data_IF_291702570780
#
_entry.id   IF_291702570780
#
_cell.length_a   1.000
_cell.length_b   1.000
_cell.length_c   1.000
_cell.angle_alpha   90.00
_cell.angle_beta   90.00
_cell.angle_gamma   90.00
#
_symmetry.space_group_name_H-M   'P 1'
#
loop_
_entity.id
_entity.type
_entity.pdbx_description
1 polymer ?
#
# COMPACT_ATOMS: atom_id res chain seq x y z
N UNK A 1 6.47 39.31 -0.05
CA UNK A 1 5.19 39.78 0.98
C UNK A 1 4.64 39.29 0.72
N UNK A 2 3.48 38.49 1.56
CA UNK A 2 2.78 37.89 1.31
C UNK A 2 1.54 38.70 0.70
N UNK A 3 1.08 38.65 -0.84
CA UNK A 3 0.17 39.86 -1.21
C UNK A 3 -1.64 39.09 -0.58
N UNK A 4 -2.36 39.83 -0.49
CA UNK A 4 -3.67 39.90 0.33
C UNK A 4 -4.78 40.54 -0.80
N UNK A 5 -5.47 39.32 -1.40
CA UNK A 5 -6.82 40.04 -2.09
C UNK A 5 -8.38 39.54 -1.17
N UNK A 6 -9.07 40.68 -1.74
CA UNK A 6 -10.40 40.21 -1.57
C UNK A 6 -11.31 40.28 -2.83
N UNK A 7 -11.21 39.66 -3.56
CA UNK A 7 -11.17 39.94 -5.04
C UNK A 7 -12.25 38.65 -5.39
N UNK A 8 -13.00 38.06 -4.49
CA UNK A 8 -13.83 36.56 -4.64
C UNK A 8 -14.47 36.86 -5.74
N UNK A 9 -14.87 36.15 -7.22
CA UNK A 9 -16.55 36.78 -7.65
C UNK A 9 -17.35 35.12 -7.63
N UNK A 10 -16.63 34.27 -7.39
CA UNK A 10 -17.67 33.22 -7.80
C UNK A 10 -17.32 32.20 -6.52
N UNK A 11 -18.04 31.22 -5.71
CA UNK A 11 -17.80 30.36 -4.69
C UNK A 11 -19.03 28.56 -5.17
N UNK A 12 -18.28 27.91 -5.44
CA UNK A 12 -19.14 26.47 -6.37
C UNK A 12 -18.37 25.46 -5.12
N UNK A 13 -19.40 24.51 -4.14
CA UNK A 13 -18.61 23.97 -3.55
C UNK A 13 -17.33 24.15 -2.68
N UNK A 14 -16.63 23.61 -2.31
CA UNK A 14 -14.79 23.84 -1.87
C UNK A 14 -14.53 24.86 -2.60
N UNK A 15 -14.62 25.11 -3.76
CA UNK A 15 -14.18 25.96 -4.60
C UNK A 15 -14.01 27.42 -4.52
N UNK A 16 -13.22 28.38 -4.70
CA UNK A 16 -13.67 30.08 -4.78
C UNK A 16 -13.00 30.61 -5.98
N UNK A 17 -13.31 30.92 -6.77
CA UNK A 17 -12.58 31.91 -7.93
C UNK A 17 -12.17 33.62 -7.53
N UNK A 18 -10.97 33.93 -7.53
CA UNK A 18 -10.52 35.33 -7.60
C UNK A 18 -10.72 35.91 -8.80
N UNK A 19 -10.65 37.16 -9.21
CA UNK A 19 -10.66 37.71 -9.99
C UNK A 19 -9.40 38.96 -9.58
N UNK A 20 -8.82 39.33 -10.76
CA UNK A 20 -7.79 40.34 -10.48
C UNK A 20 -6.53 39.93 -9.61
N UNK A 21 -6.40 38.85 -10.61
CA UNK A 21 -4.62 38.38 -9.16
C UNK A 21 -3.58 38.47 -10.31
N UNK A 22 -2.87 39.64 -9.67
CA UNK A 22 -1.67 39.44 -9.93
C UNK A 22 -0.14 38.85 -9.93
N UNK A 23 -0.11 38.25 -8.96
CA UNK A 23 0.86 37.07 -8.84
C UNK A 23 0.15 35.76 -7.72
N UNK A 24 0.13 34.73 -8.40
CA UNK A 24 0.01 33.23 -7.79
C UNK A 24 0.71 32.22 -8.89
N UNK A 25 1.01 31.37 -8.09
CA UNK A 25 1.84 29.89 -8.49
C UNK A 25 0.78 28.99 -8.61
N UNK A 26 1.19 27.88 -9.27
CA UNK A 26 0.51 26.81 -9.90
C UNK A 26 0.78 25.68 -8.21
N UNK A 27 -0.47 24.96 -7.77
CA UNK A 27 -0.33 24.70 -6.32
C UNK A 27 0.24 25.77 -5.04
N UNK A 28 0.01 26.65 -5.44
CA UNK A 28 0.76 27.21 -3.94
C UNK A 28 -0.90 27.21 -2.94
N UNK A 29 -0.07 27.46 -2.03
CA UNK A 29 -0.95 26.95 -0.54
C UNK A 29 -1.86 28.56 -0.39
N UNK A 30 -2.67 28.81 -0.28
CA UNK A 30 -3.11 30.04 0.70
C UNK A 30 -4.02 30.42 1.83
N UNK A 31 -3.98 31.04 2.49
CA UNK A 31 -4.95 31.41 3.63
C UNK A 31 -6.20 32.16 3.65
N UNK A 32 -7.07 31.78 4.41
CA UNK A 32 -8.16 32.21 3.92
C UNK A 32 -9.22 33.07 5.17
N UNK A 33 -8.68 34.01 5.63
CA UNK A 33 -9.13 34.67 6.74
C UNK A 33 -10.64 34.98 6.08
N UNK A 34 -11.98 34.03 7.28
CA UNK A 34 -12.97 34.47 6.97
C UNK A 34 -13.84 35.83 8.05
N UNK A 35 -14.97 36.87 7.05
CA UNK A 35 -15.42 37.45 8.05
C UNK A 35 -15.19 37.29 10.23
N UNK A 36 -16.10 35.83 10.31
CA UNK A 36 -15.52 35.97 11.76
C UNK A 36 -14.13 35.58 12.11
N UNK A 37 -13.03 36.17 11.45
CA UNK A 37 -12.07 35.86 12.44
C UNK A 37 -11.27 34.20 12.10
N UNK A 38 -12.43 33.25 11.85
CA UNK A 38 -11.56 31.94 11.48
C UNK A 38 -10.90 32.14 10.06
N UNK A 39 -9.90 31.06 10.40
CA UNK A 39 -8.74 31.18 9.18
C UNK A 39 -8.95 29.71 8.81
N UNK A 40 -8.91 29.37 7.42
CA UNK A 40 -8.90 28.57 6.71
C UNK A 40 -7.56 28.29 5.91
N UNK A 41 -7.14 27.16 5.27
CA UNK A 41 -6.19 26.53 3.86
C UNK A 41 -6.90 26.51 2.53
N UNK A 42 -6.09 27.28 1.68
CA UNK A 42 -6.71 26.66 0.97
C UNK A 42 -5.26 26.25 -0.13
N UNK A 43 -5.63 25.66 -2.01
CA UNK A 43 -4.57 25.71 -2.60
C UNK A 43 -5.01 26.60 -4.04
N UNK A 44 -4.20 26.67 -4.80
CA UNK A 44 -4.30 27.32 -5.85
C UNK A 44 -4.60 25.88 -6.63
N UNK A 45 -5.99 25.53 -7.66
CA UNK A 45 -5.90 24.63 -8.53
C UNK A 45 -5.55 25.13 -9.90
N UNK A 46 -6.21 26.39 -10.24
CA UNK A 46 -5.98 26.79 -11.85
C UNK A 46 -5.93 27.96 -11.80
N UNK A 47 -5.23 28.60 -12.76
CA UNK A 47 -4.27 29.88 -12.79
C UNK A 47 -5.08 30.35 -14.50
N UNK A 48 -6.03 30.91 -14.45
CA UNK A 48 -6.16 31.86 -16.01
C UNK A 48 -6.02 33.27 -16.24
N UNK A 49 -5.09 33.52 -16.66
CA UNK A 49 -5.01 35.20 -17.00
C UNK A 49 -4.57 35.79 -15.50
N UNK A 50 -5.52 36.42 -14.78
CA UNK A 50 -5.93 37.22 -13.99
C UNK A 50 -7.03 36.38 -12.76
N UNK A 51 -7.33 35.61 -13.35
CA UNK A 51 -8.29 34.77 -12.77
C UNK A 51 -7.44 33.45 -11.72
N UNK A 52 -7.75 33.13 -10.58
CA UNK A 52 -7.27 31.79 -10.06
C UNK A 52 -8.57 31.11 -8.79
N UNK A 53 -8.27 29.88 -9.47
CA UNK A 53 -9.53 28.97 -8.75
C UNK A 53 -8.38 28.79 -7.64
N UNK A 54 -9.43 28.71 -6.31
CA UNK A 54 -8.70 27.89 -5.63
C UNK A 54 -9.75 26.71 -4.76
N UNK A 55 -8.95 25.85 -3.85
CA UNK A 55 -9.79 24.96 -3.40
C UNK A 55 -9.55 25.06 -1.65
N UNK A 56 -10.08 25.47 -1.21
CA UNK A 56 -10.45 25.83 0.84
C UNK A 56 -10.53 24.10 1.14
N UNK A 57 -9.63 23.87 1.83
CA UNK A 57 -9.60 22.31 2.99
C UNK A 57 -10.72 21.95 3.77
N UNK A 58 -11.37 23.32 4.52
CA UNK A 58 -12.04 23.25 5.57
C UNK A 58 -13.41 23.47 4.85
N UNK A 59 -13.60 23.38 3.69
CA UNK A 59 -14.89 24.00 2.90
C UNK A 59 -15.20 25.35 2.68
N UNK A 60 -16.26 25.68 2.15
CA UNK A 60 -16.48 27.49 1.97
C UNK A 60 -17.55 27.85 2.68
N UNK A 61 -18.01 27.02 3.56
CA UNK A 61 -18.94 27.44 4.84
C UNK A 61 -18.96 28.97 5.30
N UNK A 62 -19.51 29.99 5.39
CA UNK A 62 -19.01 31.51 5.85
C UNK A 62 -18.08 32.13 5.10
N UNK A 63 -17.84 31.94 4.08
CA UNK A 63 -16.93 32.37 3.10
C UNK A 63 -18.14 33.19 2.32
N UNK A 64 -17.45 35.00 2.36
CA UNK A 64 -18.20 35.91 2.24
C UNK A 64 -17.33 36.95 1.23
N UNK A 65 -18.14 37.00 -0.17
CA UNK A 65 -17.56 37.59 -1.57
C UNK A 65 -16.50 38.39 -1.23
N UNK A 66 -17.43 39.68 -0.27
CA UNK A 66 -16.80 40.92 -0.01
C UNK A 66 -15.81 41.00 0.79
N UNK A 67 -16.18 40.73 1.91
CA UNK A 67 -15.25 40.61 3.42
C UNK A 67 -13.84 39.48 3.29
N UNK A 68 -13.96 38.10 2.87
CA UNK A 68 -13.45 37.33 2.91
C UNK A 68 -11.76 37.51 2.42
N UNK A 69 -10.80 37.62 3.04
CA UNK A 69 -9.50 37.71 2.49
C UNK A 69 -8.82 36.58 2.11
N UNK A 70 -8.12 36.26 1.04
CA UNK A 70 -7.18 35.35 0.19
C UNK A 70 -5.51 35.94 0.58
N UNK A 71 -5.26 35.05 1.41
CA UNK A 71 -3.38 35.87 1.08
C UNK A 71 -2.62 34.57 0.47
N UNK A 72 -1.82 34.62 -0.19
CA UNK A 72 -0.85 33.87 -0.85
C UNK A 72 0.38 33.65 -0.03
N UNK A 73 0.85 32.55 0.08
CA UNK A 73 1.78 31.86 0.70
C UNK A 73 3.34 31.78 -0.40
N UNK A 74 3.27 31.86 -1.40
CA UNK A 74 4.36 31.77 -2.00
C UNK A 74 4.80 30.40 -1.99
N UNK A 75 4.64 29.46 -1.76
CA UNK A 75 4.92 28.03 -1.29
C UNK A 75 3.56 26.93 -1.31
N UNK A 76 4.03 26.01 -2.05
CA UNK A 76 3.11 24.74 -1.83
C UNK A 76 2.81 23.99 -0.76
N UNK A 77 2.39 23.31 -0.16
CA UNK A 77 2.09 22.48 0.91
C UNK A 77 3.57 21.95 1.61
N UNK A 78 3.76 21.74 2.70
CA UNK A 78 5.04 21.25 2.67
C UNK A 78 4.82 20.22 4.24
N UNK A 79 5.73 19.35 4.23
CA UNK A 79 5.74 18.50 5.15
C UNK A 79 7.17 18.84 6.30
N UNK A 80 7.10 19.69 7.74
CA UNK A 80 7.59 19.80 8.41
C UNK A 80 8.70 18.13 8.86
N UNK A 81 9.72 17.69 8.76
CA UNK A 81 10.23 16.61 8.62
C UNK A 81 11.59 16.61 9.99
N UNK A 82 11.33 15.52 10.85
CA UNK A 82 12.88 15.09 11.50
C UNK A 82 12.78 13.56 11.91
N UNK A 83 13.68 13.31 12.63
CA UNK A 83 13.88 11.72 12.69
C UNK A 83 12.57 11.25 13.59
N UNK A 84 12.05 12.85 14.60
CA UNK A 84 11.39 12.35 16.05
C UNK A 84 9.44 12.40 15.20
N UNK A 85 9.95 12.25 13.82
CA UNK A 85 8.42 11.85 13.07
C UNK A 85 8.11 10.07 13.33
N UNK A 86 9.12 9.67 14.12
CA UNK A 86 9.06 8.14 14.50
C UNK A 86 8.03 8.24 15.81
N UNK A 87 6.77 6.77 15.81
CA UNK A 87 6.51 6.72 16.75
C UNK A 87 5.14 7.74 16.97
N UNK A 88 5.10 8.31 16.00
CA UNK A 88 3.86 9.86 15.75
C UNK A 88 2.80 9.51 14.91
N UNK A 89 1.62 10.10 15.38
CA UNK A 89 0.16 10.13 14.75
C UNK A 89 0.21 11.67 13.80
N UNK A 90 -0.31 11.58 13.05
CA UNK A 90 -0.42 13.23 11.93
C UNK A 90 -2.03 12.91 11.51
N UNK A 91 -2.43 13.70 10.93
CA UNK A 91 -3.31 13.68 9.57
C UNK A 91 -3.24 13.75 8.77
N UNK A 92 -4.15 14.20 7.66
CA UNK A 92 -3.27 14.16 6.42
C UNK A 92 -2.59 15.08 5.65
N UNK A 93 -2.53 16.08 6.19
CA UNK A 93 -1.88 17.40 5.96
C UNK A 93 -0.30 17.51 6.51
N UNK A 94 0.08 16.42 7.80
CA UNK A 94 0.87 16.53 8.26
C UNK A 94 0.88 17.12 9.80
N UNK A 95 -0.41 17.51 10.47
CA UNK A 95 0.07 18.12 11.22
C UNK A 95 -0.29 17.16 12.57
N UNK A 96 0.46 16.88 13.54
CA UNK A 96 0.14 15.94 14.70
C UNK A 96 -1.04 15.72 15.30
N UNK A 97 -1.62 14.61 15.74
CA UNK A 97 -2.95 14.31 16.09
C UNK A 97 -2.97 13.70 17.64
N UNK A 98 -1.82 13.02 17.94
CA UNK A 98 -1.48 12.26 19.30
C UNK A 98 -1.27 13.26 20.53
N UNK A 99 -1.50 14.44 20.60
CA UNK A 99 -1.23 15.04 21.94
C UNK A 99 0.28 14.97 22.04
N UNK A 100 1.33 14.76 21.37
CA UNK A 100 2.71 14.50 21.23
C UNK A 100 3.70 16.05 21.50
N UNK A 101 4.58 16.38 21.97
CA UNK A 101 5.19 17.61 21.69
C UNK A 101 5.24 17.92 20.01
N UNK A 102 5.31 18.87 20.13
CA UNK A 102 5.79 19.82 18.85
C UNK A 102 6.63 19.44 18.29
N UNK A 103 6.99 18.91 16.96
CA UNK A 103 8.05 18.94 15.78
C UNK A 103 8.94 19.76 15.56
N UNK A 104 10.33 19.99 15.94
CA UNK A 104 11.46 20.59 15.49
C UNK A 104 11.93 19.92 14.45
N UNK A 105 11.50 20.87 13.01
CA UNK A 105 11.72 20.49 11.92
C UNK A 105 13.31 20.42 11.42
N UNK A 106 13.84 19.62 10.86
CA UNK A 106 15.02 19.87 10.53
C UNK A 106 14.91 20.72 9.07
N UNK A 107 14.04 19.88 8.43
CA UNK A 107 13.45 20.26 6.98
C UNK A 107 12.12 20.47 6.47
N UNK A 108 11.60 21.04 5.73
CA UNK A 108 10.60 21.27 5.22
C UNK A 108 10.23 21.28 3.87
N UNK A 109 9.88 19.77 3.23
CA UNK A 109 9.56 19.10 2.00
C UNK A 109 8.71 19.78 1.22
N UNK A 110 8.50 19.79 0.21
CA UNK A 110 7.41 20.15 -0.66
C UNK A 110 6.47 17.97 -0.70
N UNK A 111 5.44 18.40 -0.84
CA UNK A 111 4.68 17.06 -0.36
C UNK A 111 4.47 16.56 -1.63
N UNK A 112 4.74 17.05 -3.45
CA UNK A 112 4.86 16.44 -4.15
C UNK A 112 6.23 15.67 -4.94
N UNK A 113 7.21 15.91 -4.03
CA UNK A 113 8.24 15.26 -4.00
C UNK A 113 9.23 15.55 -5.34
N UNK A 114 10.81 15.23 -5.30
CA UNK A 114 11.20 15.37 -5.85
C UNK A 114 11.19 13.83 -7.10
N UNK A 115 11.56 14.41 -8.49
CA UNK A 115 11.69 13.36 -9.64
C UNK A 115 12.97 12.41 -8.95
N UNK A 116 13.17 11.30 -8.48
CA UNK A 116 13.96 10.44 -8.61
C UNK A 116 14.98 9.92 -9.72
N UNK A 117 16.05 10.49 -9.50
CA UNK A 117 16.92 9.86 -11.31
C UNK A 117 17.47 8.86 -11.58
N UNK A 118 16.17 8.11 -12.24
CA UNK A 118 16.81 7.00 -13.09
C UNK A 118 18.35 6.37 -12.45
N UNK A 119 19.09 6.67 -12.64
CA UNK A 119 20.53 6.47 -12.42
C UNK A 119 20.68 5.79 -11.36
N UNK A 120 20.16 6.94 -10.31
CA UNK A 120 20.80 6.81 -8.78
C UNK A 120 19.68 5.41 -8.12
N UNK A 121 18.94 4.24 -9.11
CA UNK A 121 17.93 3.38 -8.89
C UNK A 121 18.61 2.14 -8.87
N UNK A 122 18.53 1.49 -7.72
CA UNK A 122 19.25 0.14 -7.65
C UNK A 122 17.92 -0.82 -8.25
N UNK A 123 18.36 -2.00 -8.87
CA UNK A 123 17.76 -3.20 -9.15
C UNK A 123 17.44 -3.99 -8.02
N UNK A 124 15.92 -4.10 -7.46
CA UNK A 124 15.10 -4.41 -6.40
C UNK A 124 15.90 -6.23 -6.51
N UNK A 125 16.53 -6.81 -5.11
CA UNK A 125 16.88 -7.94 -5.03
C UNK A 125 16.81 -8.68 -3.61
N UNK A 126 15.96 -8.21 -2.74
CA UNK A 126 16.42 -8.44 -1.24
C UNK A 126 14.59 -9.01 -0.88
N UNK A 127 14.91 -9.75 -0.05
CA UNK A 127 13.52 -10.56 0.45
C UNK A 127 13.22 -9.78 1.70
N UNK A 128 11.74 -9.08 1.78
CA UNK A 128 11.04 -8.70 3.08
C UNK A 128 10.18 -9.77 3.50
N UNK A 129 10.08 -10.20 4.28
CA UNK A 129 9.31 -10.92 5.17
C UNK A 129 8.13 -10.49 5.64
N UNK A 130 7.04 -10.59 5.05
CA UNK A 130 5.60 -10.48 5.77
C UNK A 130 5.08 -10.83 7.05
N UNK A 131 5.48 -12.23 7.22
CA UNK A 131 4.99 -13.61 8.01
C UNK A 131 4.22 -13.48 7.63
N UNK A 132 3.38 -13.55 6.01
CA UNK A 132 2.20 -14.15 5.69
C UNK A 132 2.72 -15.24 4.64
N UNK A 133 2.65 -16.55 4.97
CA UNK A 133 3.02 -17.64 3.82
C UNK A 133 2.23 -17.69 2.66
N UNK A 134 1.49 -16.92 2.30
CA UNK A 134 0.58 -16.96 0.80
C UNK A 134 1.76 -15.77 0.16
N UNK A 135 2.14 -14.60 0.94
CA UNK A 135 2.67 -13.84 0.46
C UNK A 135 4.25 -14.31 0.15
N UNK A 136 5.06 -14.47 1.56
CA UNK A 136 6.21 -14.55 1.21
C UNK A 136 6.68 -16.00 0.53
N UNK A 137 5.49 -17.25 0.77
CA UNK A 137 6.24 -18.58 0.10
C UNK A 137 5.84 -18.46 -1.39
N UNK A 138 5.10 -17.68 -2.00
CA UNK A 138 4.48 -18.14 -3.51
C UNK A 138 4.23 -16.43 -4.05
N UNK A 139 4.63 -15.19 -3.63
CA UNK A 139 4.35 -13.96 -4.36
C UNK A 139 5.13 -12.93 -3.32
N UNK A 140 6.61 -13.81 -3.14
CA UNK A 140 7.12 -12.78 -2.22
C UNK A 140 7.21 -11.22 -2.80
N UNK A 141 7.49 -10.25 -1.92
CA UNK A 141 7.65 -8.69 -1.68
C UNK A 141 9.38 -8.68 -1.85
N UNK A 142 9.43 -7.87 -2.27
CA UNK A 142 11.12 -7.47 -2.73
C UNK A 142 11.04 -5.60 -2.32
N UNK A 143 12.27 -5.76 -1.70
CA UNK A 143 12.61 -4.56 -0.81
C UNK A 143 12.76 -3.16 -2.17
N UNK A 144 11.85 -2.32 -2.33
CA UNK A 144 11.86 -1.22 -3.53
C UNK A 144 10.94 -1.24 -4.37
N UNK A 145 10.03 -2.55 -4.11
CA UNK A 145 8.75 -3.18 -5.09
C UNK A 145 7.53 -2.25 -4.75
N UNK A 146 6.63 -1.92 -5.63
CA UNK A 146 5.34 -1.70 -5.15
C UNK A 146 4.03 -3.07 -5.89
N UNK A 147 4.06 -3.74 -4.74
CA UNK A 147 3.21 -4.53 -4.53
C UNK A 147 1.69 -4.15 -4.08
N UNK A 148 0.86 -4.57 -4.23
CA UNK A 148 -0.78 -3.67 -4.02
C UNK A 148 -1.60 -5.29 -3.60
N UNK A 149 -2.47 -4.51 -2.61
CA UNK A 149 -3.44 -5.70 -2.45
C UNK A 149 -5.00 -5.22 -3.12
N UNK A 150 -5.52 -5.87 -3.72
CA UNK A 150 -6.41 -5.86 -4.48
C UNK A 150 -7.46 -6.34 -3.40
N UNK A 151 -8.92 -5.93 -2.95
CA UNK A 151 -9.28 -6.41 -2.05
C UNK A 151 -11.07 -6.10 -2.56
N UNK A 152 -12.16 -6.54 -2.01
CA UNK A 152 -13.68 -6.37 -2.14
C UNK A 152 -14.02 -5.60 -1.12
N UNK A 153 -15.16 -5.04 -1.63
CA UNK A 153 -15.70 -4.16 0.05
C UNK A 153 -15.84 -5.53 1.41
N UNK A 154 -15.79 -5.06 2.30
CA UNK A 154 -16.32 -6.38 3.47
C UNK A 154 -15.27 -7.21 3.90
N UNK A 155 -13.86 -7.18 3.02
CA UNK A 155 -12.75 -8.35 2.82
C UNK A 155 -12.11 -7.67 4.06
N UNK A 156 -11.12 -8.29 4.91
CA UNK A 156 -10.31 -8.59 6.23
C UNK A 156 -9.02 -7.30 5.69
N UNK A 157 -9.25 -6.80 4.75
CA UNK A 157 -7.75 -6.04 4.33
C UNK A 157 -6.97 -4.63 4.87
N UNK A 158 -7.69 -4.20 6.14
CA UNK A 158 -7.45 -3.83 7.20
C UNK A 158 -6.95 -4.26 7.70
N UNK A 159 -6.98 -5.14 8.41
CA UNK A 159 -6.21 -6.31 9.42
C UNK A 159 -5.37 -7.22 9.00
N UNK A 160 -5.15 -7.07 7.30
CA UNK A 160 -3.88 -7.80 6.99
C UNK A 160 -3.03 -6.72 6.91
N UNK A 161 -3.46 -5.46 6.24
CA UNK A 161 -2.48 -4.50 6.13
C UNK A 161 -1.45 -3.87 7.84
N UNK A 162 -2.46 -3.65 8.61
CA UNK A 162 -2.09 -3.70 9.93
C UNK A 162 -1.20 -5.18 10.43
N UNK A 163 -1.52 -6.42 10.01
CA UNK A 163 -0.41 -7.41 10.54
C UNK A 163 0.73 -7.00 9.81
N UNK A 164 1.07 -7.07 8.30
CA UNK A 164 2.13 -6.92 8.03
C UNK A 164 2.97 -5.57 7.88
N UNK A 165 1.91 -4.54 8.46
CA UNK A 165 2.79 -3.24 9.15
C UNK A 165 3.16 -3.67 10.65
N UNK A 166 2.99 -4.86 11.27
CA UNK A 166 3.46 -5.15 12.63
C UNK A 166 4.36 -6.07 12.73
N UNK A 167 4.55 -6.87 11.45
CA UNK A 167 5.21 -7.89 11.54
C UNK A 167 6.54 -7.88 10.54
N UNK A 168 6.54 -6.68 9.51
CA UNK A 168 7.29 -7.20 8.31
C UNK A 168 8.63 -6.80 8.68
N UNK A 169 9.64 -7.34 8.07
CA UNK A 169 11.10 -7.16 8.33
C UNK A 169 11.79 -7.14 7.27
N UNK A 170 13.52 -7.51 7.27
CA UNK A 170 14.35 -7.47 6.11
C UNK A 170 15.07 -8.69 7.13
N UNK A 171 15.53 -9.89 6.26
CA UNK A 171 15.77 -11.08 6.87
C UNK A 171 17.65 -10.70 6.96
N UNK A 172 18.64 -10.66 8.01
CA UNK A 172 19.53 -10.71 8.29
C UNK A 172 20.43 -10.15 7.93
N UNK A 173 19.92 -8.84 8.33
CA UNK A 173 20.78 -7.50 8.55
C UNK A 173 20.32 -6.54 9.44
N UNK A 174 21.20 -6.13 10.52
CA UNK A 174 20.36 -5.48 11.34
C UNK A 174 20.23 -3.89 10.97
N UNK A 175 19.84 -3.70 10.00
CA UNK A 175 19.26 -2.45 9.38
C UNK A 175 18.28 -1.60 9.73
N UNK A 176 17.77 -0.45 9.91
CA UNK A 176 17.15 0.53 10.62
C UNK A 176 15.82 0.20 9.59
N UNK A 177 14.67 -0.11 9.80
CA UNK A 177 13.45 -0.81 9.11
C UNK A 177 12.18 0.53 9.62
N UNK A 178 11.84 0.84 8.94
CA UNK A 178 10.67 2.18 9.46
C UNK A 178 9.35 2.00 8.69
N UNK A 179 8.08 1.81 9.34
CA UNK A 179 6.80 2.20 8.67
C UNK A 179 6.03 3.32 8.55
N UNK A 180 5.46 3.29 7.11
CA UNK A 180 4.67 4.72 7.20
C UNK A 180 3.56 4.56 6.61
N UNK A 181 2.25 4.63 7.44
CA UNK A 181 1.23 3.81 7.49
C UNK A 181 0.35 5.20 7.12
N UNK A 182 -0.75 5.02 6.20
CA UNK A 182 -1.61 6.02 5.59
C UNK A 182 -3.03 5.83 5.27
N UNK A 183 -3.68 6.15 6.06
CA UNK A 183 -5.17 5.62 6.10
C UNK A 183 -5.75 6.92 5.58
N UNK A 184 -6.57 6.41 4.30
CA UNK A 184 -7.90 7.48 3.70
C UNK A 184 -9.13 7.01 3.85
N UNK A 185 -9.91 8.07 4.04
CA UNK A 185 -11.04 7.85 3.93
C UNK A 185 -11.76 6.82 4.79
N UNK A 186 -10.71 6.62 6.27
CA UNK A 186 -11.39 5.56 6.74
C UNK A 186 -12.64 6.06 8.03
N UNK A 187 -13.08 5.29 8.66
CA UNK A 187 -14.12 5.24 9.70
C UNK A 187 -13.08 5.57 10.89
N UNK A 188 -14.06 6.19 12.18
CA UNK A 188 -13.54 6.32 13.34
C UNK A 188 -12.58 5.08 14.00
N UNK A 189 -13.46 3.79 13.93
CA UNK A 189 -13.55 2.80 14.42
C UNK A 189 -12.43 2.14 13.69
N UNK A 190 -11.89 1.83 12.64
CA UNK A 190 -11.02 1.50 11.68
C UNK A 190 -9.32 2.42 11.86
N UNK A 191 -9.40 3.83 12.19
CA UNK A 191 -8.43 4.49 12.66
C UNK A 191 -8.36 4.02 14.47
N UNK A 192 -9.31 4.07 15.31
CA UNK A 192 -8.84 3.61 16.82
C UNK A 192 -8.06 2.16 16.59
N UNK A 193 -8.79 1.38 15.84
CA UNK A 193 -8.25 -0.10 15.36
C UNK A 193 -6.58 -0.60 15.08
N UNK A 194 -6.27 0.53 13.95
CA UNK A 194 -4.93 0.53 13.94
C UNK A 194 -3.80 1.52 14.94
N UNK A 195 -4.26 2.89 15.61
CA UNK A 195 -3.42 3.36 16.58
C UNK A 195 -3.39 2.13 17.58
N UNK A 196 -4.51 1.23 18.42
CA UNK A 196 -4.19 0.52 19.33
C UNK A 196 -3.73 -0.71 19.03
N UNK A 197 -3.93 -1.26 17.78
CA UNK A 197 -3.25 -2.51 17.40
C UNK A 197 -1.35 -2.26 17.73
N UNK A 198 -1.11 -1.04 17.18
CA UNK A 198 0.15 -0.43 16.73
C UNK A 198 0.68 -0.40 18.22
N UNK A 199 0.24 0.10 19.10
CA UNK A 199 0.29 0.97 20.60
C UNK A 199 0.47 -0.87 21.70
N UNK A 200 -0.38 -1.86 21.38
CA UNK A 200 -0.55 -2.70 22.37
C UNK A 200 0.65 -3.53 21.88
N UNK A 201 1.26 -3.84 20.12
CA UNK A 201 2.18 -4.37 19.98
C UNK A 201 3.06 -3.66 20.04
N UNK A 202 3.47 -2.77 20.47
CA UNK A 202 4.99 -2.20 20.39
C UNK A 202 5.38 -1.35 19.07
N UNK A 203 4.64 -2.04 18.23
CA UNK A 203 4.92 -1.62 16.12
C UNK A 203 4.72 -0.20 16.32
N UNK A 204 3.97 0.81 17.13
CA UNK A 204 3.96 2.06 17.22
C UNK A 204 5.84 2.82 17.08
N UNK A 205 6.61 2.33 17.71
CA UNK A 205 7.98 2.93 17.85
C UNK A 205 8.60 3.42 16.36
N UNK A 206 8.38 2.39 15.25
CA UNK A 206 8.74 2.04 14.12
C UNK A 206 7.41 2.58 12.59
N UNK A 207 6.62 2.88 13.71
CA UNK A 207 5.70 3.27 12.57
C UNK A 207 5.35 5.30 12.89
N UNK A 208 5.18 5.85 11.52
CA UNK A 208 4.35 6.68 11.21
C UNK A 208 3.29 6.66 10.46
N UNK A 209 2.12 7.06 11.32
CA UNK A 209 1.14 7.06 10.93
C UNK A 209 0.19 8.25 10.76
N UNK A 210 -0.14 8.28 9.23
CA UNK A 210 -1.24 9.41 8.52
C UNK A 210 -2.63 9.15 8.82
N UNK A 211 -3.37 9.78 9.17
CA UNK A 211 -4.81 9.29 9.24
C UNK A 211 -5.82 10.50 8.59
N UNK A 212 -6.56 10.24 7.77
CA UNK A 212 -7.68 11.07 6.97
C UNK A 212 -8.94 10.31 7.29
N UNK A 213 -9.92 10.93 8.28
CA UNK A 213 -10.98 10.17 8.14
C UNK A 213 -12.04 10.01 7.07
N UNK A 214 -13.32 9.49 7.33
CA UNK A 214 -14.57 9.88 6.03
C UNK A 214 -15.14 11.15 6.25
N UNK A 215 -14.75 11.75 7.47
CA UNK A 215 -15.43 12.89 7.10
C UNK A 215 -14.85 13.87 7.32
N UNK A 216 -12.94 13.94 7.16
CA UNK A 216 -12.49 14.93 6.96
C UNK A 216 -12.67 15.61 5.39
N UNK A 217 -11.76 16.42 5.03
CA UNK A 217 -11.69 17.32 3.74
C UNK A 217 -11.37 16.49 2.73
N UNK A 218 -12.05 16.77 1.67
CA UNK A 218 -11.67 15.83 0.15
C UNK A 218 -10.19 15.77 -0.07
N UNK A 219 -9.83 17.11 0.30
CA UNK A 219 -8.45 17.85 -0.83
C UNK A 219 -7.65 17.17 0.48
N UNK A 220 -7.99 16.94 1.78
CA UNK A 220 -6.93 16.55 3.06
C UNK A 220 -6.69 15.25 2.52
N UNK A 221 -7.41 14.44 2.27
CA UNK A 221 -7.39 12.99 1.54
C UNK A 221 -6.85 12.41 0.33
N UNK A 222 -6.52 13.47 -0.57
CA UNK A 222 -5.89 13.48 -1.71
C UNK A 222 -4.13 14.20 -1.09
N UNK A 223 -4.33 15.04 -0.19
CA UNK A 223 -3.13 15.24 0.13
C UNK A 223 -2.48 14.34 1.21
N UNK A 224 -2.82 13.53 1.93
CA UNK A 224 -2.53 12.32 2.80
C UNK A 224 -1.09 12.01 2.06
N UNK A 225 -1.54 10.68 0.75
CA UNK A 225 -0.45 10.11 0.53
C UNK A 225 0.70 10.79 -0.14
N UNK A 226 0.51 11.80 -0.51
CA UNK A 226 2.14 12.63 -0.53
C UNK A 226 2.15 12.78 0.13
N UNK A 227 2.27 13.45 1.42
CA UNK A 227 2.33 13.62 2.70
C UNK A 227 2.94 12.70 3.46
N UNK A 228 2.37 11.50 3.28
CA UNK A 228 3.01 10.14 4.04
C UNK A 228 4.40 9.87 2.97
N UNK A 229 4.41 9.62 1.73
CA UNK A 229 5.66 9.61 1.40
C UNK A 229 6.78 10.26 1.30
N UNK A 230 6.49 11.82 1.56
CA UNK A 230 7.36 12.37 1.83
C UNK A 230 8.27 12.49 3.11
N UNK A 231 7.12 11.98 4.10
CA UNK A 231 7.93 11.39 5.56
C UNK A 231 8.75 10.11 4.98
N UNK A 232 8.58 9.44 4.35
CA UNK A 232 9.06 7.85 3.82
C UNK A 232 10.32 8.29 3.01
N UNK A 233 10.16 9.46 2.27
CA UNK A 233 11.43 9.67 1.39
C UNK A 233 12.71 10.34 2.00
N UNK A 234 12.35 10.94 3.15
CA UNK A 234 13.13 11.59 3.82
C UNK A 234 13.67 10.67 5.03
N UNK A 235 13.17 9.25 5.44
CA UNK A 235 13.35 8.32 6.18
C UNK A 235 14.40 7.74 5.29
N UNK A 236 14.11 7.26 4.04
CA UNK A 236 14.67 6.47 3.09
C UNK A 236 15.84 6.71 2.67
N UNK A 237 15.52 8.27 2.43
CA UNK A 237 16.49 8.78 1.14
C UNK A 237 18.18 9.57 2.29
N UNK A 238 17.49 10.16 3.15
CA UNK A 238 18.32 11.26 4.23
C UNK A 238 19.01 10.47 5.11
N UNK A 239 18.24 9.73 5.84
CA UNK A 239 18.10 8.91 6.73
C UNK A 239 18.70 7.49 6.61
N UNK A 240 18.57 6.63 4.80
CA UNK A 240 19.43 5.81 4.78
C UNK A 240 18.28 4.48 5.39
N UNK A 241 17.63 4.79 5.73
CA UNK A 241 16.11 3.68 6.21
C UNK A 241 15.81 2.99 4.71
N UNK A 242 15.19 1.74 5.58
CA UNK A 242 14.07 0.64 4.83
C UNK A 242 13.17 0.99 5.59
N UNK A 243 12.20 1.51 4.43
CA UNK A 243 11.27 2.43 4.77
C UNK A 243 9.46 1.05 4.11
N UNK A 244 8.67 0.44 4.61
CA UNK A 244 7.65 -0.02 4.15
C UNK A 244 6.29 0.92 4.22
N UNK A 245 5.60 1.44 2.61
CA UNK A 245 4.84 2.36 3.04
C UNK A 245 3.85 1.54 2.65
N UNK A 246 2.45 1.72 3.43
CA UNK A 246 1.18 0.93 3.46
C UNK A 246 0.06 2.29 3.13
N UNK A 247 -0.77 2.15 2.14
CA UNK A 247 -1.60 3.17 1.65
C UNK A 247 -2.98 2.61 1.42
N UNK A 248 -3.49 2.94 2.75
CA UNK A 248 -5.49 2.31 2.69
C UNK A 248 -6.33 3.48 2.89
N UNK A 249 -7.71 3.62 2.15
CA UNK A 249 -7.84 2.77 1.14
C UNK A 249 -7.26 3.80 -0.39
N UNK A 250 -6.94 3.28 -1.23
CA UNK A 250 -6.58 3.90 -2.44
C UNK A 250 -7.29 4.39 -3.54
N UNK A 251 -8.93 3.46 -3.28
CA UNK A 251 -10.19 4.03 -3.46
C UNK A 251 -10.74 5.04 -3.54
N UNK A 252 -10.47 5.03 -2.03
CA UNK A 252 -10.91 6.72 -1.09
C UNK A 252 -10.68 8.08 -2.20
N UNK A 253 -9.25 7.49 -2.15
CA UNK A 253 -7.81 8.25 -3.20
C UNK A 253 -8.55 8.84 -4.17
N UNK A 254 -9.01 7.92 -4.67
CA UNK A 254 -9.74 7.92 -6.27
C UNK A 254 -11.00 9.14 -6.23
N UNK A 255 -11.87 8.28 -5.48
CA UNK A 255 -13.21 8.72 -5.17
C UNK A 255 -12.78 9.93 -4.95
N UNK A 256 -11.89 10.77 -3.98
CA UNK A 256 -11.64 12.24 -3.67
C UNK A 256 -10.72 12.89 -4.94
N UNK A 257 -10.43 12.34 -6.09
CA UNK A 257 -9.98 13.02 -7.22
C UNK A 257 -11.53 13.19 -8.36
N UNK A 258 -11.94 12.09 -8.09
CA UNK A 258 -13.38 12.12 -9.08
C UNK A 258 -14.03 13.15 -8.70
N UNK A 259 -14.22 13.67 -7.17
CA UNK A 259 -15.32 14.18 -6.64
C UNK A 259 -14.91 16.08 -6.80
N UNK A 260 -13.33 16.17 -6.90
CA UNK A 260 -12.62 17.30 -7.18
C UNK A 260 -12.61 17.40 -8.52
N UNK A 261 -12.45 16.18 -9.69
CA UNK A 261 -12.77 16.66 -11.18
C UNK A 261 -14.07 16.66 -11.32
N UNK A 262 -15.47 16.67 -10.87
CA UNK A 262 -16.48 16.96 -11.10
C UNK A 262 -16.40 18.60 -10.79
N UNK A 263 -16.17 18.82 -9.08
CA UNK A 263 -16.23 20.03 -9.12
C UNK A 263 -15.92 21.23 -10.17
N UNK A 264 -14.70 20.90 -10.34
CA UNK A 264 -13.89 21.75 -11.40
C UNK A 264 -14.80 21.50 -13.19
N UNK A 265 -15.69 20.58 -13.28
CA UNK A 265 -16.77 20.38 -14.32
C UNK A 265 -15.51 19.99 -15.43
N UNK A 266 -14.57 19.87 -15.05
CA UNK A 266 -13.70 18.57 -16.15
C UNK A 266 -14.44 17.43 -16.95
N UNK A 267 -13.64 17.13 -17.91
CA UNK A 267 -14.51 16.12 -18.85
C UNK A 267 -14.27 15.59 -18.80
N UNK A 268 -15.32 13.89 -17.76
CA UNK A 268 -14.95 12.52 -17.26
C UNK A 268 -14.43 11.71 -18.44
N UNK A 269 -13.24 10.56 -17.34
CA UNK A 269 -12.86 9.93 -18.67
C UNK A 269 -13.89 8.82 -18.24
N UNK A 270 -13.18 7.14 -18.22
CA UNK A 270 -13.91 6.36 -18.02
C UNK A 270 -14.49 5.94 -15.95
N UNK A 271 -15.84 5.45 -16.40
CA UNK A 271 -16.77 5.42 -15.06
C UNK A 271 -16.53 6.83 -13.86
N UNK A 272 -16.20 8.28 -15.36
CA UNK A 272 -16.64 9.51 -14.33
C UNK A 272 -15.12 9.80 -13.54
N UNK A 273 -14.25 9.14 -13.18
CA UNK A 273 -12.52 9.26 -12.99
C UNK A 273 -12.48 10.76 -13.81
N UNK A 274 -11.50 11.15 -12.99
CA UNK A 274 -10.64 12.16 -14.44
C UNK A 274 -9.56 11.67 -15.20
N UNK A 275 -9.60 12.35 -16.29
CA UNK A 275 -8.87 11.52 -17.38
C UNK A 275 -7.15 11.21 -17.14
N UNK A 276 -6.27 12.13 -16.23
CA UNK A 276 -5.35 12.54 -15.50
C UNK A 276 -4.87 11.05 -14.27
N UNK A 277 -5.84 10.45 -14.07
CA UNK A 277 -5.90 9.34 -13.06
C UNK A 277 -4.77 8.53 -12.60
N UNK A 278 -4.43 8.34 -14.29
CA UNK A 278 -3.07 7.26 -14.55
C UNK A 278 -1.95 8.04 -13.81
N UNK A 279 -1.83 9.14 -14.24
CA UNK A 279 -0.10 10.34 -14.16
C UNK A 279 -0.31 10.40 -12.93
N UNK A 280 -1.66 10.85 -12.30
CA UNK A 280 -1.60 10.68 -10.83
C UNK A 280 -1.44 9.42 -9.88
N UNK A 281 -1.93 8.75 -10.25
CA UNK A 281 -1.57 7.19 -9.43
C UNK A 281 0.36 6.84 -9.76
N UNK A 282 0.41 6.96 -11.16
CA UNK A 282 2.10 7.04 -11.13
C UNK A 282 2.76 7.76 -10.60
N UNK A 283 2.22 9.24 -10.81
CA UNK A 283 2.82 10.16 -9.69
C UNK A 283 3.41 9.51 -7.94
N UNK A 284 2.75 8.84 -7.48
CA UNK A 284 2.80 8.34 -6.08
C UNK A 284 3.46 6.95 -5.97
N UNK A 285 3.24 6.01 -6.86
CA UNK A 285 3.94 4.57 -7.17
C UNK A 285 5.01 4.46 -7.38
N UNK A 286 5.69 5.53 -8.33
CA UNK A 286 6.74 5.78 -8.77
C UNK A 286 7.27 6.58 -7.52
N UNK A 287 7.48 6.46 -6.61
CA UNK A 287 8.26 7.27 -5.07
C UNK A 287 8.42 6.32 -4.92
N UNK A 288 8.66 4.60 -5.01
CA UNK A 288 8.70 3.52 -4.80
C UNK A 288 10.11 3.62 -5.28
N UNK A 289 11.32 2.75 -4.55
CA UNK A 289 12.67 2.61 -5.00
C UNK A 289 13.37 2.01 -4.32
N UNK A 290 14.29 1.73 -4.30
CA UNK A 290 15.92 1.24 -3.61
C UNK A 290 16.70 2.59 -4.48
N UNK A 291 17.54 3.67 -3.49
CA UNK A 291 18.70 4.11 -3.98
C UNK A 291 20.08 3.99 -3.47
N UNK A 292 20.91 3.95 -4.07
CA UNK A 292 22.26 4.61 -4.02
C UNK A 292 22.62 6.02 -3.93
N UNK A 293 22.93 6.75 -3.22
CA UNK A 293 23.25 7.60 -2.61
C UNK A 293 24.54 8.17 -2.16
N UNK A 294 25.12 9.12 -2.35
CA UNK A 294 26.59 9.73 -1.60
C UNK A 294 26.21 10.91 -0.75
N UNK A 295 26.26 11.12 0.59
CA UNK A 295 25.51 12.11 1.06
C UNK A 295 27.14 12.04 1.97
N UNK A 296 27.55 13.46 1.97
CA UNK A 296 28.93 13.25 2.64
C UNK A 296 30.31 13.20 2.73
N UNK A 297 30.21 12.29 1.25
CA UNK A 297 31.26 11.18 1.16
C UNK A 297 30.95 9.90 1.77
N UNK A 298 30.05 9.66 2.48
CA UNK A 298 29.63 8.24 2.17
C UNK A 298 28.27 7.32 1.54
N UNK A 299 28.40 6.23 0.93
CA UNK A 299 27.30 5.63 0.18
C UNK A 299 26.33 5.29 1.22
N UNK A 300 25.31 5.71 1.29
CA UNK A 300 24.08 5.70 1.78
C UNK A 300 22.76 5.12 0.76
N UNK A 301 22.67 3.92 1.74
CA UNK A 301 21.88 2.84 0.78
C UNK A 301 20.29 3.44 1.41
N UNK A 302 19.20 3.81 1.00
CA UNK A 302 17.72 3.69 1.61
C UNK A 302 16.70 3.49 0.62
N UNK A 303 15.58 2.80 0.97
CA UNK A 303 14.07 1.81 -0.23
C UNK A 303 13.41 2.23 0.45
N UNK A 304 12.09 2.63 -0.56
CA UNK A 304 10.89 2.83 -0.12
C UNK A 304 10.03 1.94 -0.84
N UNK A 305 9.38 0.18 0.11
CA UNK A 305 8.76 -0.05 -0.61
C UNK A 305 7.42 -0.12 -0.72
N UNK A 306 6.22 -0.35 -1.88
CA UNK A 306 4.90 0.38 -1.13
C UNK A 306 4.39 -0.97 -1.51
N UNK A 307 2.84 -1.19 -0.28
CA UNK A 307 1.95 -1.99 -0.34
C UNK A 307 0.63 -0.73 -0.77
N UNK A 308 0.42 -0.27 -1.75
CA UNK A 308 -1.08 -0.26 -2.02
C UNK A 308 -2.28 -0.85 -1.73
N UNK A 309 -3.46 -0.47 -0.96
CA UNK A 309 -4.37 -1.52 -0.61
C UNK A 309 -5.93 -0.69 -1.22
N UNK A 310 -6.34 -1.83 -2.21
CA UNK A 310 -7.45 -0.69 -2.02
C UNK A 310 -8.83 -1.78 -2.56
N UNK A 311 -10.04 -1.28 -2.29
CA UNK A 311 -10.92 -1.88 -2.60
C UNK A 311 -11.79 -1.92 -4.25
N UNK A 312 -12.07 -2.92 -4.45
CA UNK A 312 -12.35 -2.96 -5.60
C UNK A 312 -14.02 -2.97 -6.08
N UNK A 313 -14.84 -2.02 -6.56
CA UNK A 313 -16.25 -1.58 -6.64
C UNK A 313 -16.67 -3.03 -7.38
N UNK A 314 -17.24 -3.92 -7.05
CA UNK A 314 -18.00 -4.99 -7.23
C UNK A 314 -17.61 -6.10 -7.56
N UNK A 315 -16.43 -6.07 -6.88
CA UNK A 315 -15.63 -7.38 -6.69
C UNK A 315 -15.06 -7.40 -8.85
N UNK A 316 -14.56 -5.84 -9.09
CA UNK A 316 -14.13 -6.01 -10.75
C UNK A 316 -12.99 -5.49 -10.81
N UNK A 317 -12.20 -6.04 -11.09
CA UNK A 317 -10.87 -6.10 -11.08
C UNK A 317 -10.21 -5.26 -12.91
N UNK A 318 -11.29 -4.98 -13.59
CA UNK A 318 -11.69 -4.44 -14.85
C UNK A 318 -12.05 -2.95 -14.37
N UNK A 319 -12.29 -2.56 -12.95
CA UNK A 319 -12.77 -0.91 -12.93
C UNK A 319 -11.11 -0.40 -12.60
N UNK A 320 -11.71 0.96 -13.07
CA UNK A 320 -9.96 2.12 -13.72
C UNK A 320 -9.25 1.78 -12.58
N UNK A 321 -9.48 1.69 -11.07
CA UNK A 321 -8.75 1.83 -9.95
C UNK A 321 -7.77 0.75 -10.32
N UNK A 322 -8.32 -0.43 -9.93
CA UNK A 322 -7.01 -1.60 -9.91
C UNK A 322 -6.76 -2.12 -10.80
N UNK A 323 -7.26 -1.44 -12.59
CA UNK A 323 -6.73 -1.90 -14.01
C UNK A 323 -5.69 -0.98 -13.60
N UNK A 324 -5.63 0.44 -13.01
CA UNK A 324 -4.74 1.23 -13.84
C UNK A 324 -3.55 0.88 -12.63
N UNK A 325 -3.76 0.71 -11.31
CA UNK A 325 -3.02 0.30 -10.46
C UNK A 325 -1.95 -1.02 -10.66
N UNK A 326 -2.42 -1.90 -11.57
CA UNK A 326 -1.97 -3.40 -11.96
C UNK A 326 -1.33 -2.67 -13.29
N UNK A 327 -1.32 -2.10 -13.78
CA UNK A 327 -0.09 -1.49 -15.14
C UNK A 327 0.74 -0.65 -14.61
N UNK A 328 0.98 -0.02 -13.30
CA UNK A 328 2.25 0.82 -13.09
C UNK A 328 2.83 0.47 -11.89
N UNK A 329 2.19 -1.21 -11.00
CA UNK A 329 2.53 -1.68 -10.33
C UNK A 329 3.67 -3.09 -10.52
N UNK A 330 4.58 -3.90 -9.90
CA UNK A 330 4.70 -5.06 -10.24
C UNK A 330 3.92 -6.21 -9.85
N UNK A 331 2.82 -6.34 -9.75
CA UNK A 331 2.10 -7.33 -9.83
C UNK A 331 0.58 -7.16 -8.77
N UNK A 332 0.35 -8.10 -8.09
CA UNK A 332 -1.02 -8.36 -7.08
C UNK A 332 -1.06 -9.05 -6.53
N UNK A 333 -1.77 -8.61 -5.18
CA UNK A 333 -2.13 -9.67 -3.99
C UNK A 333 -3.54 -9.67 -4.42
N UNK A 334 -4.56 -10.32 -4.50
CA UNK A 334 -6.38 -10.61 -4.21
C UNK A 334 -6.61 -11.21 -3.34
N UNK A 335 -7.47 -10.77 -2.55
CA UNK A 335 -8.18 -11.07 -1.82
C UNK A 335 -9.75 -11.72 -2.12
N UNK A 336 -10.05 -12.63 -2.17
CA UNK A 336 -11.08 -13.61 -2.39
C UNK A 336 -12.13 -13.68 -1.36
N UNK A 337 -13.31 -12.84 -1.66
CA UNK A 337 -14.63 -13.46 -0.79
C UNK A 337 -14.96 -15.18 -0.80
N UNK A 338 -14.91 -15.88 -1.75
CA UNK A 338 -15.01 -17.35 -1.56
C UNK A 338 -14.12 -17.67 -0.54
N UNK A 339 -13.24 -17.85 -0.14
CA UNK A 339 -12.04 -17.31 0.77
C UNK A 339 -12.20 -17.53 2.30
N UNK A 340 -12.84 -16.51 2.02
CA UNK A 340 -13.27 -15.39 3.57
C UNK A 340 -14.72 -16.13 3.72
N UNK A 341 -15.66 -16.46 3.33
CA UNK A 341 -17.15 -17.70 3.30
C UNK A 341 -16.51 -18.37 3.99
N UNK A 342 -14.77 -19.24 3.38
CA UNK A 342 -14.48 -20.54 4.02
C UNK A 342 -13.87 -19.96 5.55
N UNK A 343 -14.47 -18.96 6.30
CA UNK A 343 -13.34 -18.67 7.35
C UNK A 343 -11.45 -18.78 7.10
N UNK A 344 -11.42 -19.03 6.01
CA UNK A 344 -9.81 -18.48 5.34
C UNK A 344 -9.77 -17.04 5.76
N UNK A 345 -8.09 -16.60 7.01
CA UNK A 345 -7.85 -15.29 7.03
C UNK A 345 -6.48 -15.64 6.95
N UNK A 346 -5.50 -14.65 6.18
CA UNK A 346 -5.75 -13.88 5.17
C UNK A 346 -6.79 -14.71 3.92
N UNK A 347 -7.62 -13.77 3.41
CA UNK A 347 -8.07 -14.94 2.33
C UNK A 347 -7.34 -14.15 1.10
N UNK A 348 -5.97 -14.65 0.97
CA UNK A 348 -5.42 -14.52 -0.59
C UNK A 348 -5.65 -15.45 -1.08
N UNK A 349 -6.44 -15.10 -2.52
CA UNK A 349 -5.70 -16.12 -3.62
C UNK A 349 -4.76 -16.07 -4.49
N UNK A 350 -4.09 -17.37 -4.00
CA UNK A 350 -2.76 -17.55 -4.69
C UNK A 350 -2.63 -17.40 -6.35
N UNK A 351 -3.89 -17.58 -6.81
CA UNK A 351 -4.13 -18.44 -8.11
C UNK A 351 -3.63 -17.22 -9.43
N UNK A 352 -4.65 -16.03 -9.27
CA UNK A 352 -4.36 -14.69 -9.81
C UNK A 352 -3.56 -13.94 -9.03
N UNK A 353 -3.41 -13.93 -8.22
CA UNK A 353 -2.18 -12.98 -7.46
C UNK A 353 -0.84 -13.17 -7.96
N UNK A 354 0.10 -12.62 -8.30
CA UNK A 354 1.57 -12.06 -9.00
C UNK A 354 2.27 -11.22 -8.03
N UNK A 355 3.74 -11.56 -8.24
CA UNK A 355 4.38 -10.86 -8.11
C UNK A 355 5.90 -10.60 -8.94
N UNK A 356 5.88 -10.15 -10.05
CA UNK A 356 6.93 -9.82 -10.93
C UNK A 356 8.24 -10.01 -10.56
N UNK A 357 8.29 -9.47 -9.37
CA UNK A 357 9.90 -9.54 -8.89
C UNK A 357 10.14 -10.47 -7.93
N UNK A 358 9.08 -11.48 -8.01
CA UNK A 358 9.71 -12.90 -6.81
C UNK A 358 11.01 -13.34 -6.77
N UNK A 359 10.98 -13.68 -8.28
CA UNK A 359 12.23 -14.78 -8.47
C UNK A 359 13.69 -13.93 -8.19
N UNK A 360 13.47 -12.68 -7.93
CA UNK A 360 14.43 -12.11 -7.41
C UNK A 360 15.01 -11.74 -6.26
N UNK A 361 13.84 -12.02 -5.51
CA UNK A 361 13.95 -11.91 -3.98
C UNK A 361 14.29 -13.43 -3.52
N UNK A 362 14.12 -14.11 -4.00
CA UNK A 362 14.16 -15.58 -3.40
C UNK A 362 15.48 -16.23 -3.83
N UNK A 363 16.05 -17.84 -3.03
CA UNK A 363 16.74 -18.08 -3.45
C UNK A 363 17.92 -18.30 -2.31
N UNK A 364 19.08 -19.07 -3.11
CA UNK A 364 20.32 -18.99 -2.21
C UNK A 364 20.95 -17.62 -1.96
N UNK A 365 21.19 -17.22 -0.55
CA UNK A 365 21.71 -16.21 0.03
C UNK A 365 20.56 -14.69 0.28
N UNK A 366 19.38 -15.24 0.31
CA UNK A 366 17.85 -14.70 0.43
C UNK A 366 16.78 -15.67 0.78
N UNK A 367 16.65 -16.41 0.29
CA UNK A 367 15.58 -17.48 1.28
C UNK A 367 16.53 -18.90 1.47
N UNK A 368 15.38 -19.55 1.68
CA UNK A 368 16.03 -21.02 0.99
C UNK A 368 16.52 -21.44 -0.42
N UNK A 369 17.54 -22.35 -0.70
CA UNK A 369 18.00 -22.97 -1.72
C UNK A 369 16.37 -23.31 -2.53
N UNK A 370 15.67 -24.30 -2.38
CA UNK A 370 14.60 -24.70 -3.28
C UNK A 370 13.26 -23.86 -3.31
N UNK A 371 13.29 -22.71 -2.82
CA UNK A 371 12.61 -21.79 -2.19
C UNK A 371 11.27 -21.66 -3.60
N UNK A 372 11.98 -21.02 -5.02
CA UNK A 372 11.44 -21.07 -6.14
C UNK A 372 10.75 -22.48 -6.62
N UNK A 373 11.39 -23.25 -6.86
CA UNK A 373 10.71 -25.10 -6.73
C UNK A 373 9.73 -25.23 -6.35
N UNK A 374 9.87 -25.24 -5.10
CA UNK A 374 8.69 -25.78 -3.84
C UNK A 374 7.25 -24.69 -3.94
N UNK A 375 7.56 -23.09 -4.51
CA UNK A 375 6.63 -22.48 -4.40
C UNK A 375 5.77 -22.71 -6.02
N UNK A 376 6.76 -23.03 -7.28
CA UNK A 376 5.95 -23.36 -8.61
C UNK A 376 5.42 -24.29 -8.66
N UNK A 377 6.20 -25.33 -7.24
CA UNK A 377 5.04 -26.87 -7.37
C UNK A 377 3.88 -26.70 -6.77
N UNK A 378 4.14 -25.99 -6.05
CA UNK A 378 2.83 -25.48 -4.55
C UNK A 378 1.44 -24.87 -5.51
N UNK A 379 2.33 -23.84 -6.02
CA UNK A 379 0.82 -23.27 -7.26
C UNK A 379 0.47 -24.04 -8.29
N UNK A 380 1.40 -24.98 -8.68
CA UNK A 380 0.61 -25.82 -9.69
C UNK A 380 -0.03 -27.17 -9.53
N UNK A 381 0.03 -28.05 -8.22
CA UNK A 381 -0.49 -28.81 -6.92
C UNK A 381 -2.23 -27.70 -6.76
N UNK A 382 -1.79 -26.43 -6.90
CA UNK A 382 -2.99 -25.88 -6.16
C UNK A 382 -4.21 -25.85 -7.23
N UNK A 383 -3.67 -25.55 -8.63
CA UNK A 383 -4.18 -24.97 -9.32
C UNK A 383 -5.02 -26.28 -10.28
N UNK A 384 -4.45 -27.06 -9.95
CA UNK A 384 -4.82 -28.67 -10.16
C UNK A 384 -5.92 -29.82 -9.29
N UNK A 385 -5.35 -29.01 -7.80
CA UNK A 385 -7.12 -29.66 -7.15
C UNK A 385 -7.99 -28.69 -7.34
N UNK A 386 -7.81 -27.22 -7.71
CA UNK A 386 -9.44 -26.73 -7.86
C UNK A 386 -9.81 -27.03 -9.82
N UNK A 387 -9.04 -27.25 -10.57
CA UNK A 387 -9.19 -28.47 -11.65
C UNK A 387 -10.50 -29.42 -11.25
N UNK A 388 -9.71 -29.98 -10.42
CA UNK A 388 -10.28 -31.08 -9.58
C UNK A 388 -11.66 -31.10 -9.10
N UNK A 389 -11.76 -29.79 -8.16
CA UNK A 389 -12.73 -29.43 -7.37
C UNK A 389 -13.81 -29.29 -8.73
N UNK A 390 -13.70 -28.74 -9.62
CA UNK A 390 -15.13 -28.16 -10.61
C UNK A 390 -15.10 -29.33 -11.04
N UNK A 391 -14.31 -30.31 -11.94
CA UNK A 391 -13.85 -32.23 -12.16
C UNK A 391 -15.76 -32.78 -11.49
N UNK A 392 -15.12 -32.71 -10.03
CA UNK A 392 -15.70 -33.53 -9.01
C UNK A 392 -17.43 -32.55 -9.17
N UNK A 393 -17.82 -31.53 -9.51
CA UNK A 393 -18.77 -30.83 -9.21
C UNK A 393 -19.87 -31.78 -10.49
N UNK A 394 -19.02 -31.74 -11.78
CA UNK A 394 -19.48 -32.55 -13.34
C UNK A 394 -19.77 -33.98 -12.79
N UNK A 395 -18.87 -34.63 -12.44
CA UNK A 395 -18.80 -35.84 -12.95
C UNK A 395 -19.35 -36.43 -11.57
N UNK A 396 -19.28 -36.25 -10.24
CA UNK A 396 -19.39 -36.53 -9.08
C UNK A 396 -18.16 -37.17 -8.23
N UNK A 397 -17.85 -37.35 -6.77
CA UNK A 397 -16.35 -37.67 -6.24
C UNK A 397 -15.88 -39.27 -6.44
N UNK A 398 -16.89 -40.21 -6.58
CA UNK A 398 -16.59 -41.35 -7.32
C UNK A 398 -16.06 -41.59 -8.40
N UNK A 399 -16.27 -40.62 -9.42
CA UNK A 399 -15.78 -40.86 -10.47
C UNK A 399 -14.01 -40.40 -10.91
N UNK A 400 -13.93 -39.80 -9.57
CA UNK A 400 -12.47 -39.06 -9.57
C UNK A 400 -11.24 -40.81 -9.40
N UNK A 401 -10.06 -40.22 -9.78
CA UNK A 401 -9.06 -41.12 -9.53
C UNK A 401 -8.65 -40.97 -8.38
N UNK A 402 -7.41 -41.54 -7.75
CA UNK A 402 -6.63 -41.89 -6.76
C UNK A 402 -5.62 -40.65 -6.96
N UNK A 403 -5.16 -40.52 -7.77
CA UNK A 403 -4.26 -39.28 -7.72
C UNK A 403 -5.16 -37.87 -7.98
N UNK A 404 -6.44 -37.81 -8.15
CA UNK A 404 -7.16 -36.42 -8.32
C UNK A 404 -8.20 -36.00 -6.94
N UNK A 405 -8.24 -37.85 -6.09
CA UNK A 405 -8.49 -37.27 -4.79
C UNK A 405 -7.71 -37.08 -3.81
N UNK A 406 -6.20 -37.50 -4.22
CA UNK A 406 -4.77 -36.82 -3.42
C UNK A 406 -4.78 -35.48 -3.35
N UNK A 407 -4.89 -34.97 -4.86
CA UNK A 407 -5.26 -33.27 -5.25
C UNK A 407 -6.55 -32.24 -4.38
N UNK A 408 -7.44 -33.48 -3.95
CA UNK A 408 -8.32 -32.32 -3.67
C UNK A 408 -8.45 -32.10 -2.28
N UNK A 409 -7.49 -33.14 -1.98
CA UNK A 409 -7.19 -32.97 0.29
C UNK A 409 -5.97 -32.67 0.03
N UNK A 410 -5.07 -32.30 -0.98
CA UNK A 410 -4.22 -31.22 -0.82
C UNK A 410 -4.73 -29.92 -1.08
N UNK A 411 -5.25 -29.62 -1.52
CA UNK A 411 -6.29 -27.96 -2.38
C UNK A 411 -6.83 -27.90 -0.74
N UNK A 412 -8.19 -29.25 0.27
CA UNK A 412 -8.37 -28.01 1.54
C UNK A 412 -7.46 -27.91 2.25
N UNK A 413 -6.34 -28.88 2.42
CA UNK A 413 -5.38 -28.92 3.28
C UNK A 413 -4.34 -27.41 3.25
N UNK A 414 -3.79 -27.09 1.86
CA UNK A 414 -3.04 -25.98 1.68
C UNK A 414 -3.99 -24.85 2.03
N UNK A 415 -5.42 -24.64 1.63
CA UNK A 415 -6.17 -23.56 2.31
C UNK A 415 -6.00 -23.37 3.98
N UNK A 416 -6.55 -24.33 4.68
CA UNK A 416 -6.53 -24.41 6.15
C UNK A 416 -5.12 -24.33 6.44
N UNK A 417 -3.92 -24.90 5.66
CA UNK A 417 -2.88 -24.62 6.43
C UNK A 417 -1.73 -23.84 6.36
N UNK A 418 -1.72 -23.71 4.80
CA UNK A 418 -0.39 -23.03 4.39
C UNK A 418 -1.15 -20.96 4.24
N UNK A 419 -2.96 -21.19 3.86
CA UNK A 419 -2.73 -20.07 3.32
C UNK A 419 -3.43 -19.25 4.96
N UNK A 420 -4.52 -20.41 5.56
CA UNK A 420 -5.53 -19.72 6.99
C UNK A 420 -3.89 -19.14 7.83
N UNK A 421 -3.99 -17.89 8.53
CA UNK A 421 -3.10 -18.01 9.09
C UNK A 421 -3.88 -17.06 10.23
N UNK A 422 -3.39 -16.96 11.85
CA UNK A 422 -3.84 -16.27 12.68
C UNK A 422 -3.88 -14.77 12.11
N UNK A 423 -4.92 -13.74 12.72
CA UNK A 423 -4.07 -12.39 12.69
C UNK A 423 -2.88 -11.86 13.53
N UNK A 424 -2.02 -12.37 14.64
CA UNK A 424 -1.39 -12.49 15.11
C UNK A 424 -0.16 -13.40 15.07
N UNK A 425 -0.15 -14.15 14.28
CA UNK A 425 0.36 -15.36 13.85
C UNK A 425 1.69 -14.89 12.64
N UNK A 426 3.04 -14.96 13.18
CA UNK A 426 3.96 -14.35 11.84
C UNK A 426 4.77 -15.41 11.59
N UNK A 427 4.87 -16.00 10.41
CA UNK A 427 5.60 -16.93 9.93
C UNK A 427 6.84 -16.81 9.30
N UNK A 428 8.29 -17.83 9.62
CA UNK A 428 9.00 -17.38 9.54
C UNK A 428 8.95 -18.03 7.78
N UNK A 429 10.36 -17.40 7.01
CA UNK A 429 9.97 -17.95 5.49
C UNK A 429 10.62 -19.72 5.35
N UNK A 430 11.11 -20.05 6.58
CA UNK A 430 11.61 -21.06 7.09
C UNK A 430 10.62 -22.15 7.32
N UNK A 431 9.74 -21.76 7.92
CA UNK A 431 8.35 -22.30 9.02
C UNK A 431 7.41 -22.62 7.18
N UNK A 432 7.44 -21.15 6.32
CA UNK A 432 6.27 -21.47 5.46
C UNK A 432 6.81 -22.16 4.52
N UNK A 433 8.45 -22.48 4.12
CA UNK A 433 8.73 -23.49 3.32
C UNK A 433 8.73 -25.12 3.98
N UNK A 434 9.05 -25.46 5.04
CA UNK A 434 8.74 -26.13 5.78
C UNK A 434 7.06 -27.00 5.67
N UNK A 435 6.49 -25.77 5.98
CA UNK A 435 4.78 -26.01 5.86
C UNK A 435 4.58 -26.25 4.37
N UNK A 436 5.27 -25.66 3.31
CA UNK A 436 4.79 -26.33 1.73
C UNK A 436 5.31 -27.91 1.60
N UNK A 437 6.18 -28.43 2.04
CA UNK A 437 7.14 -29.81 2.05
C UNK A 437 6.10 -30.63 2.54
N UNK A 438 5.62 -30.11 4.08
CA UNK A 438 4.68 -31.26 4.57
C UNK A 438 3.24 -31.54 3.66
N UNK A 439 2.84 -30.33 2.77
CA UNK A 439 1.83 -30.49 1.83
C UNK A 439 1.98 -31.19 0.96
N UNK A 440 2.71 -31.04 -0.03
CA UNK A 440 3.21 -31.69 -1.02
C UNK A 440 3.66 -33.28 -0.53
N UNK A 441 3.78 -33.78 0.94
CA UNK A 441 3.80 -35.08 1.19
C UNK A 441 2.49 -35.93 1.11
N UNK A 442 1.36 -35.18 1.02
CA UNK A 442 0.11 -35.84 1.05
C UNK A 442 -0.72 -35.61 -1.29
N UNK A 443 0.52 -35.33 -1.73
CA UNK A 443 0.51 -36.29 -3.14
C UNK A 443 1.33 -36.98 -3.66
N UNK A 444 1.17 -38.02 -4.56
CA UNK A 444 2.01 -38.77 -5.00
C UNK A 444 3.67 -38.47 -5.33
N UNK A 445 4.24 -38.77 -5.06
CA UNK A 445 5.88 -38.83 -5.15
C UNK A 445 6.01 -38.37 -6.89
N UNK A 446 5.47 -38.95 -7.60
CA UNK A 446 5.48 -38.77 -9.27
C UNK A 446 5.07 -37.70 -9.43
N UNK A 447 3.59 -36.99 -9.64
CA UNK A 447 3.42 -35.80 -9.42
C UNK A 447 4.51 -34.63 -8.81
N UNK A 448 5.56 -34.71 -7.82
CA UNK A 448 6.19 -33.61 -7.88
C UNK A 448 7.20 -33.87 -8.86
N UNK A 449 6.99 -32.92 -9.86
CA UNK A 449 7.78 -33.00 -11.64
C UNK A 449 8.29 -31.82 -11.29
N UNK A 450 8.23 -30.30 -10.40
CA UNK A 450 9.11 -29.14 -10.70
C UNK A 450 10.20 -28.74 -9.34
N UNK A 451 10.27 -29.99 -8.70
CA UNK A 451 11.18 -30.17 -7.62
C UNK A 451 12.52 -31.07 -8.11
N UNK A 452 13.75 -30.43 -8.06
CA UNK A 452 14.69 -31.64 -8.43
C UNK A 452 14.71 -32.91 -6.92
N UNK A 453 15.08 -33.70 -7.68
CA UNK A 453 15.30 -35.21 -6.63
C UNK A 453 16.47 -35.05 -5.41
N UNK A 454 17.46 -33.68 -5.38
CA UNK A 454 18.24 -33.65 -4.94
C UNK A 454 17.27 -32.87 -3.43
N UNK A 455 16.67 -31.99 -3.89
CA UNK A 455 15.73 -31.41 -2.58
C UNK A 455 14.33 -31.87 -2.35
N UNK A 456 14.16 -33.23 -2.80
CA UNK A 456 13.26 -33.86 -2.24
C UNK A 456 13.65 -34.60 -1.49
N UNK A 457 15.10 -35.55 -1.81
CA UNK A 457 15.73 -36.01 -0.48
C UNK A 457 15.65 -35.60 0.48
N UNK A 458 16.20 -34.10 0.46
CA UNK A 458 16.52 -33.60 1.42
C UNK A 458 15.66 -32.75 2.60
N UNK A 459 14.43 -32.44 1.57
CA UNK A 459 13.33 -31.94 2.25
C UNK A 459 11.96 -32.65 2.53
N UNK A 460 11.37 -33.56 2.08
CA UNK A 460 10.15 -33.77 2.10
C UNK A 460 9.91 -35.05 3.23
N UNK A 461 9.29 -34.99 4.06
CA UNK A 461 9.11 -35.40 5.39
C UNK A 461 8.74 -36.66 5.01
N UNK A 462 9.94 -38.08 5.35
CA UNK A 462 9.87 -39.75 5.22
C UNK A 462 7.89 -40.19 6.20
N UNK A 463 7.33 -40.88 5.15
CA UNK A 463 6.36 -41.29 6.34
C UNK A 463 6.63 -42.03 7.24
N UNK A 464 6.07 -41.77 8.31
CA UNK A 464 6.43 -42.94 9.61
C UNK A 464 6.10 -43.87 9.37
N UNK A 465 6.84 -44.91 9.52
CA UNK A 465 6.29 -45.89 9.56
C UNK A 465 7.42 -47.38 9.03
N UNK A 466 8.27 -46.95 7.97
CA UNK A 466 9.53 -48.02 7.67
C UNK A 466 10.96 -47.39 8.91
N UNK A 467 10.60 -48.15 10.65
CA UNK A 467 12.27 -48.45 11.37
C UNK A 467 12.42 -49.98 10.14
N UNK A 468 13.41 -49.60 9.54
CA UNK A 468 14.24 -50.67 9.30
C UNK A 468 14.58 -51.67 10.89
N UNK A 469 14.13 -52.90 10.90
CA UNK A 469 14.49 -54.25 11.53
C UNK A 469 15.62 -54.46 10.90
#
# INVERSE_FOLDING_TARGET
MATEYTTICEIAGPLILLDRVDHATYEELVEVELPSGEHRRGKVLEINRDRVLIQIFEGTRGVDIAKTKVRFLGRGLELAVSPDILGRIFNGLGSPIDDGPRIIPEKKLDINGNPINPYARVYPKEFIQTGISAIDGLNTLVRGQKLPIFSGFGLPHSELAAQIARQASVLGRGETFAIVFAAMGITFEEANYFIRDFQETGAMERVVLFINLANDPTIERIATPRTALTAAEYLAFERGMHVLVIMTDMTNYCEALREVSVARKEIPGRRGYPGYLYTDLATIYERAGLLKGKNEGEVREGSITQIPVLSMPDDDKTHPIPDLTGYITEGQIILDRSLHRKGIYPPINVLPSLSRLRDKGIGTGRTREDHAQIANQLFSSYARSKEVEELAVVLGEAALSDADKSFMAFGEAFERRFVRQGVHENRAIEQTLGLGWELLAKIPRAEIKRIKDEFIEKYLPRPEGRREG
#
